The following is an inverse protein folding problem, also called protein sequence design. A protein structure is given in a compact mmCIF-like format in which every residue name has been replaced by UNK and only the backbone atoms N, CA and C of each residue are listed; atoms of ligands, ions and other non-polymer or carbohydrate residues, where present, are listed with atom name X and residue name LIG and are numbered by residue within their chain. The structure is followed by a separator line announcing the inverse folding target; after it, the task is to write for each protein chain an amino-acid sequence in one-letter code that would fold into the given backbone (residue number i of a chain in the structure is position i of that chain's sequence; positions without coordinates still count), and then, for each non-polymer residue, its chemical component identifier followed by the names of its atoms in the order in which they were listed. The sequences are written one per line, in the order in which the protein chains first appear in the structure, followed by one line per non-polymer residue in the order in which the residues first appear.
data_IF_339168135703
#
_entry.id   IF_339168135703
#
_cell.length_a   1.000
_cell.length_b   1.000
_cell.length_c   1.000
_cell.angle_alpha   90.00
_cell.angle_beta   90.00
_cell.angle_gamma   90.00
#
_symmetry.space_group_name_H-M   'P 1'
#
loop_
_entity.id
_entity.type
_entity.pdbx_description
1 polymer ?
#
# COMPACT_ATOMS: atom_id res chain seq x y z
N UNK A 1 -26.89 -11.47 -10.20
CA UNK A 1 -25.91 -11.85 -11.29
C UNK A 1 -25.48 -11.08 -12.04
N UNK A 2 -26.19 -10.68 -13.13
CA UNK A 2 -25.48 -9.72 -14.17
C UNK A 2 -24.49 -8.44 -13.91
N UNK A 3 -24.67 -7.88 -12.68
CA UNK A 3 -23.66 -7.13 -12.20
C UNK A 3 -22.68 -7.49 -11.89
N UNK A 4 -22.23 -8.62 -11.79
CA UNK A 4 -21.15 -9.36 -11.23
C UNK A 4 -20.36 -9.90 -12.77
N UNK A 5 -21.18 -10.22 -13.54
CA UNK A 5 -20.80 -10.53 -14.89
C UNK A 5 -20.27 -9.57 -15.58
N UNK A 6 -21.34 -8.01 -15.66
CA UNK A 6 -20.84 -7.39 -16.61
C UNK A 6 -19.34 -6.43 -15.60
N UNK A 7 -19.02 -6.57 -14.86
CA UNK A 7 -17.86 -6.11 -14.06
C UNK A 7 -17.03 -6.91 -14.55
N UNK A 8 -16.99 -8.38 -14.17
CA UNK A 8 -16.03 -9.58 -15.00
C UNK A 8 -15.65 -9.03 -16.38
N UNK A 9 -16.76 -8.68 -16.98
CA UNK A 9 -16.19 -8.61 -18.55
C UNK A 9 -15.72 -7.38 -18.76
N UNK A 10 -15.93 -6.44 -17.69
CA UNK A 10 -15.31 -4.86 -18.25
C UNK A 10 -13.98 -5.30 -18.00
N UNK A 11 -13.73 -5.95 -16.79
CA UNK A 11 -12.15 -6.06 -16.07
C UNK A 11 -11.35 -6.78 -17.32
N UNK A 12 -11.78 -7.88 -18.08
CA UNK A 12 -11.52 -9.20 -19.00
C UNK A 12 -11.38 -7.79 -20.24
N UNK A 13 -12.41 -7.42 -20.92
CA UNK A 13 -12.23 -6.35 -21.90
C UNK A 13 -11.20 -5.22 -21.60
N UNK A 14 -10.76 -4.62 -20.77
CA UNK A 14 -9.61 -3.42 -19.90
C UNK A 14 -8.53 -4.30 -20.06
N UNK A 15 -8.50 -5.98 -19.70
CA UNK A 15 -6.72 -6.31 -19.65
C UNK A 15 -6.51 -6.78 -21.10
N UNK A 16 -7.26 -7.37 -21.68
CA UNK A 16 -6.93 -7.43 -23.09
C UNK A 16 -6.84 -6.34 -23.91
N UNK A 17 -7.35 -5.27 -23.90
CA UNK A 17 -7.09 -4.01 -24.52
C UNK A 17 -5.66 -3.45 -23.97
N UNK A 18 -5.29 -3.66 -22.68
CA UNK A 18 -4.03 -3.12 -22.38
C UNK A 18 -2.91 -4.13 -23.08
N UNK A 19 -3.20 -5.40 -22.89
CA UNK A 19 -2.01 -6.81 -23.94
C UNK A 19 -2.13 -5.93 -25.42
N UNK A 20 -3.30 -5.79 -25.60
CA UNK A 20 -3.16 -5.44 -26.86
C UNK A 20 -2.17 -4.46 -27.69
N UNK A 21 -2.30 -3.40 -26.64
CA UNK A 21 -1.59 -2.00 -26.83
C UNK A 21 -0.09 -2.08 -26.41
N UNK A 22 0.06 -3.09 -25.21
CA UNK A 22 1.81 -3.46 -25.02
C UNK A 22 2.15 -4.36 -26.47
N UNK A 23 1.68 -5.11 -26.90
CA UNK A 23 2.07 -5.93 -27.45
C UNK A 23 2.51 -5.24 -29.08
N UNK A 24 2.27 -3.84 -29.30
CA UNK A 24 2.67 -3.05 -30.35
C UNK A 24 4.07 -2.64 -30.31
N UNK A 25 4.54 -2.69 -28.68
CA UNK A 25 5.78 -2.16 -28.04
C UNK A 25 7.07 -3.31 -28.36
N UNK A 26 6.60 -4.27 -28.34
CA UNK A 26 7.59 -5.87 -28.11
C UNK A 26 7.41 -6.40 -27.34
N UNK A 27 7.89 -7.74 -27.24
CA UNK A 27 8.01 -8.50 -26.23
C UNK A 27 8.35 -8.45 -25.10
N UNK A 28 9.36 -7.54 -25.07
CA UNK A 28 10.27 -6.87 -23.79
C UNK A 28 9.15 -6.34 -22.90
N UNK A 29 8.57 -5.39 -23.54
CA UNK A 29 7.66 -4.65 -22.53
C UNK A 29 6.40 -5.49 -21.91
N UNK A 30 6.12 -7.09 -22.65
CA UNK A 30 5.00 -7.19 -21.96
C UNK A 30 6.09 -8.70 -20.76
N UNK A 31 7.26 -8.74 -21.09
CA UNK A 31 8.01 -9.42 -20.33
C UNK A 31 7.91 -8.44 -18.61
N UNK A 32 8.74 -7.34 -19.09
CA UNK A 32 8.67 -6.85 -17.86
C UNK A 32 7.42 -6.22 -17.37
N UNK A 33 6.03 -5.62 -17.83
CA UNK A 33 5.06 -5.98 -16.93
C UNK A 33 4.50 -7.53 -15.99
N UNK A 34 4.89 -8.46 -16.66
CA UNK A 34 4.77 -9.66 -16.39
C UNK A 34 5.66 -9.73 -14.74
N UNK A 35 6.45 -9.52 -15.03
CA UNK A 35 7.69 -9.29 -13.74
C UNK A 35 7.44 -8.49 -12.57
N UNK A 36 6.67 -7.67 -13.34
CA UNK A 36 6.43 -6.40 -12.09
C UNK A 36 5.18 -6.98 -11.74
N UNK A 37 3.93 -7.57 -12.05
CA UNK A 37 2.69 -7.74 -11.36
C UNK A 37 3.36 -8.75 -10.83
N UNK A 38 3.93 -9.94 -11.05
CA UNK A 38 4.26 -11.45 -10.67
C UNK A 38 4.98 -11.02 -9.35
N UNK A 39 6.25 -9.87 -9.67
CA UNK A 39 7.50 -9.46 -8.37
C UNK A 39 6.64 -8.84 -6.87
N UNK A 40 5.81 -7.94 -7.71
CA UNK A 40 4.43 -7.15 -6.99
C UNK A 40 4.16 -8.25 -6.13
N UNK A 41 3.34 -9.29 -6.02
CA UNK A 41 2.90 -10.22 -5.40
C UNK A 41 3.59 -10.97 -4.30
N UNK A 42 4.72 -11.42 -5.06
CA UNK A 42 5.37 -12.32 -4.53
C UNK A 42 6.55 -11.24 -3.04
N UNK A 43 6.63 -9.74 -3.41
CA UNK A 43 7.22 -9.02 -2.31
C UNK A 43 5.97 -8.74 -1.21
N UNK A 44 5.05 -8.62 -1.61
CA UNK A 44 3.74 -8.37 -0.73
C UNK A 44 3.54 -9.26 0.09
N UNK A 45 3.49 -10.39 -0.79
CA UNK A 45 2.84 -11.76 0.42
C UNK A 45 3.89 -12.65 0.90
N UNK A 46 5.44 -12.67 0.27
CA UNK A 46 6.46 -12.81 0.60
C UNK A 46 6.67 -12.43 1.82
N UNK A 47 6.93 -10.94 1.93
CA UNK A 47 8.10 -10.26 2.19
C UNK A 47 6.82 -9.32 3.56
N UNK A 48 6.04 -8.59 2.75
CA UNK A 48 5.69 -7.10 3.44
C UNK A 48 4.64 -7.66 4.41
N UNK A 49 3.53 -8.67 4.06
CA UNK A 49 2.39 -9.27 5.16
C UNK A 49 3.39 -10.03 5.87
N UNK A 50 3.85 -10.71 5.72
CA UNK A 50 5.04 -11.37 7.19
C UNK A 50 5.56 -10.02 7.77
N UNK A 51 6.03 -9.58 7.16
CA UNK A 51 6.69 -7.99 7.95
C UNK A 51 5.85 -7.21 8.86
N UNK A 52 4.44 -7.27 8.29
CA UNK A 52 3.44 -6.33 8.53
C UNK A 52 2.85 -7.43 10.15
N UNK A 53 2.88 -8.64 9.42
CA UNK A 53 2.52 -9.06 11.01
C UNK A 53 3.41 -9.28 11.99
N UNK A 54 4.72 -9.62 11.88
CA UNK A 54 5.64 -9.66 12.70
C UNK A 54 5.85 -8.23 13.57
N UNK A 55 5.78 -6.91 13.14
CA UNK A 55 5.53 -6.08 13.46
C UNK A 55 4.05 -5.75 14.29
N UNK A 56 3.22 -6.04 14.24
CA UNK A 56 1.95 -6.07 14.62
C UNK A 56 2.12 -7.08 15.83
N UNK A 57 2.54 -8.00 15.74
CA UNK A 57 2.79 -9.25 16.74
C UNK A 57 3.48 -8.37 17.62
N UNK A 58 4.63 -8.41 18.03
CA UNK A 58 5.91 -7.36 18.34
C UNK A 58 4.76 -6.16 18.96
N UNK A 59 4.71 -5.16 18.71
CA UNK A 59 4.00 -4.27 18.86
C UNK A 59 2.69 -4.65 19.92
N UNK A 60 2.15 -5.39 19.73
CA UNK A 60 0.99 -6.17 20.66
C UNK A 60 1.47 -6.55 21.47
N UNK A 61 2.63 -7.19 22.06
CA UNK A 61 3.22 -7.24 23.36
C UNK A 61 3.56 -5.74 24.53
N UNK A 62 3.93 -4.56 23.40
CA UNK A 62 3.75 -3.63 24.31
C UNK A 62 2.22 -2.74 24.42
N UNK A 63 1.46 -3.58 23.81
CA UNK A 63 0.01 -2.26 23.14
C UNK A 63 -1.33 -2.93 24.19
N UNK A 64 -2.08 -1.93 24.71
CA UNK A 64 -3.22 -2.63 24.96
C UNK A 64 -4.04 -2.94 24.04
N UNK A 65 -4.94 -4.29 24.20
CA UNK A 65 -6.10 -4.77 23.22
C UNK A 65 -6.32 -4.05 22.65
N UNK A 66 -7.26 -2.76 23.48
CA UNK A 66 -7.69 -1.52 22.80
C UNK A 66 -7.07 -1.03 21.42
N UNK A 67 -6.19 -0.65 21.42
CA UNK A 67 -5.13 -0.16 20.67
C UNK A 67 -4.79 -0.66 19.13
N UNK A 68 -4.85 -2.46 19.84
CA UNK A 68 -4.23 -3.23 18.35
C UNK A 68 -4.38 -2.80 17.20
N UNK A 69 -5.88 -3.24 16.88
CA UNK A 69 -6.49 -2.71 15.47
C UNK A 69 -6.28 -1.54 15.07
N UNK A 70 -6.20 -0.74 15.79
CA UNK A 70 -5.92 0.72 14.97
C UNK A 70 -4.61 0.87 14.68
N UNK A 71 -3.59 0.31 15.38
CA UNK A 71 -2.00 0.03 14.64
C UNK A 71 -1.83 -0.68 13.87
N UNK A 72 -2.58 -1.86 13.54
CA UNK A 72 -2.58 -2.91 12.31
C UNK A 72 -3.14 -2.20 11.25
N UNK A 73 -4.47 -1.31 11.48
CA UNK A 73 -4.88 -0.79 10.01
C UNK A 73 -3.93 0.53 9.80
N UNK A 74 -2.94 1.04 10.90
CA UNK A 74 -2.27 2.20 10.60
C UNK A 74 -0.77 1.16 9.71
N UNK A 75 -0.65 0.43 10.25
CA UNK A 75 0.84 -0.41 9.40
C UNK A 75 0.39 -0.93 8.17
N UNK A 76 -0.72 -1.47 7.91
CA UNK A 76 -1.50 -1.92 6.34
C UNK A 76 -1.36 -0.98 6.00
N UNK A 77 -2.09 0.19 6.07
CA UNK A 77 -1.92 1.47 5.13
C UNK A 77 -0.40 1.91 4.83
N UNK A 78 0.56 2.47 6.01
CA UNK A 78 1.78 2.79 5.68
C UNK A 78 2.70 1.39 5.05
N UNK A 79 2.48 0.22 5.42
CA UNK A 79 3.34 -0.51 4.59
C UNK A 79 2.74 -0.62 3.25
N UNK A 80 1.84 -0.46 3.00
CA UNK A 80 1.53 -1.04 1.07
C UNK A 80 1.32 0.33 0.43
N UNK A 81 1.74 1.52 1.37
CA UNK A 81 1.90 2.69 0.40
C UNK A 81 3.60 2.79 0.14
N UNK A 82 4.06 2.30 1.11
CA UNK A 82 5.45 2.43 1.03
C UNK A 82 6.30 1.21 0.09
N UNK A 83 5.46 0.25 -0.22
CA UNK A 83 6.00 -0.94 -1.51
C UNK A 83 5.68 -0.16 -2.18
N UNK A 84 4.42 0.19 -2.66
CA UNK A 84 3.90 0.98 -3.82
C UNK A 84 4.61 2.45 -3.95
N UNK A 85 5.30 2.98 -3.48
CA UNK A 85 6.54 4.10 -3.41
C UNK A 85 8.18 3.39 -3.81
N UNK A 86 8.17 2.15 -3.34
CA UNK A 86 9.56 1.61 -3.10
C UNK A 86 10.05 2.36 -4.39
N UNK A 87 10.39 2.33 -5.66
CA UNK A 87 10.95 2.90 -7.05
C UNK A 87 10.95 4.70 -6.58
N UNK A 88 10.15 4.99 -6.29
CA UNK A 88 10.78 6.77 -5.95
C UNK A 88 11.27 7.12 -4.81
N UNK A 89 11.31 6.41 -3.64
CA UNK A 89 11.84 6.04 -2.38
C UNK A 89 13.67 5.49 -2.07
N UNK A 90 13.75 5.07 -3.56
CA UNK A 90 14.93 4.30 -4.05
C UNK A 90 15.65 4.60 -4.89
N UNK A 91 14.62 5.90 -5.75
CA UNK A 91 15.31 6.59 -6.81
C UNK A 91 15.79 6.07 -7.78
N UNK A 92 15.08 4.68 -7.95
CA UNK A 92 14.99 3.65 -9.28
C UNK A 92 14.02 3.81 -10.43
N UNK A 93 14.62 3.26 -11.76
CA UNK A 93 13.64 3.63 -12.58
C UNK A 93 13.11 4.68 -13.49
N UNK A 94 13.92 6.36 -12.98
CA UNK A 94 13.93 7.61 -13.23
C UNK A 94 14.41 7.26 -15.42
N UNK A 95 13.66 8.10 -15.33
CA UNK A 95 13.96 8.45 -16.55
C UNK A 95 14.40 9.98 -16.83
N UNK A 96 16.09 9.83 -17.60
CA UNK A 96 16.56 11.59 -18.19
C UNK A 96 15.94 12.17 -18.53
N UNK A 97 15.02 11.93 -19.55
CA UNK A 97 14.13 12.81 -19.81
C UNK A 97 12.76 13.26 -19.67
N UNK A 98 12.68 12.69 -18.21
CA UNK A 98 11.16 12.93 -17.75
C UNK A 98 11.83 13.62 -16.07
N UNK A 99 12.06 14.73 -16.32
CA UNK A 99 12.20 15.28 -14.68
C UNK A 99 11.11 15.49 -13.68
N UNK A 100 9.69 14.85 -14.28
CA UNK A 100 8.54 15.03 -13.05
C UNK A 100 8.39 13.70 -12.53
N UNK A 101 9.03 12.51 -12.99
CA UNK A 101 8.92 11.12 -11.98
C UNK A 101 9.92 11.41 -10.69
N UNK A 102 11.19 11.93 -11.13
CA UNK A 102 12.07 11.68 -9.76
C UNK A 102 12.27 12.77 -9.29
N UNK A 103 11.88 14.08 -9.36
CA UNK A 103 12.03 15.62 -9.13
C UNK A 103 11.00 15.77 -8.42
N UNK A 104 10.65 15.07 -7.16
CA UNK A 104 10.11 15.40 -6.13
C UNK A 104 10.58 15.09 -5.16
N UNK A 105 9.77 15.77 -3.55
CA UNK A 105 10.55 14.93 -2.06
C UNK A 105 9.78 14.05 -1.82
N UNK A 106 10.17 12.75 -2.32
CA UNK A 106 9.45 11.55 -2.01
C UNK A 106 9.41 11.34 -0.98
N UNK A 107 10.74 11.57 -0.20
CA UNK A 107 11.28 11.15 1.42
C UNK A 107 10.31 11.75 2.41
N UNK A 108 9.89 13.15 1.70
CA UNK A 108 9.27 14.10 2.92
C UNK A 108 7.59 13.94 3.23
N UNK A 109 7.44 13.36 1.62
CA UNK A 109 5.72 13.24 1.57
C UNK A 109 5.66 11.91 2.50
N UNK A 110 6.83 11.11 2.19
CA UNK A 110 6.23 10.05 2.95
C UNK A 110 6.65 9.84 4.42
N UNK A 111 7.60 10.81 4.85
CA UNK A 111 7.43 11.48 6.36
C UNK A 111 6.45 12.05 6.75
N UNK A 112 5.83 13.16 5.97
CA UNK A 112 4.49 13.41 5.90
C UNK A 112 3.70 12.29 5.96
N UNK A 113 3.03 11.53 5.52
CA UNK A 113 2.25 10.68 5.63
C UNK A 113 2.09 10.08 7.04
N UNK A 114 3.59 9.44 7.14
CA UNK A 114 4.30 8.57 8.50
C UNK A 114 3.69 9.59 9.49
N UNK A 115 3.68 10.52 9.48
CA UNK A 115 3.39 11.58 10.89
C UNK A 115 2.02 11.95 10.86
N UNK A 116 1.38 11.61 9.96
CA UNK A 116 -0.06 11.82 9.95
C UNK A 116 -1.01 10.56 10.43
N UNK A 117 -0.58 9.24 10.48
CA UNK A 117 -0.49 8.21 10.38
C UNK A 117 -0.78 7.77 12.13
N UNK A 118 0.53 7.78 12.04
CA UNK A 118 0.37 8.53 14.02
C UNK A 118 -0.29 9.50 14.64
N UNK A 119 -0.56 10.94 13.95
CA UNK A 119 -1.57 11.57 14.95
C UNK A 119 -2.62 10.89 14.77
N UNK A 120 -3.32 10.45 13.91
CA UNK A 120 -4.31 9.62 13.73
C UNK A 120 -4.58 8.37 14.52
N UNK A 121 -3.75 7.47 14.61
CA UNK A 121 -4.02 6.54 15.89
C UNK A 121 -3.58 7.04 16.89
N UNK A 122 -2.89 7.93 17.74
CA UNK A 122 -3.11 8.99 18.99
C UNK A 122 -4.53 9.45 19.22
N UNK A 123 -5.18 10.12 18.36
CA UNK A 123 -6.46 10.63 18.40
C UNK A 123 -6.87 9.67 18.58
N UNK A 124 -7.55 8.82 17.75
CA UNK A 124 -8.46 7.81 17.68
C UNK A 124 -8.60 6.72 18.69
N UNK A 125 -6.91 6.80 19.49
CA UNK A 125 -6.41 6.01 20.78
C UNK A 125 -7.46 6.64 22.31
N UNK A 126 -6.86 8.29 22.07
CA UNK A 126 -7.42 9.00 22.73
C UNK A 126 -9.15 9.00 23.17
N UNK A 127 -9.70 9.44 21.74
CA UNK A 127 -11.36 9.10 21.69
C UNK A 127 -11.84 8.26 22.05
N UNK A 128 -11.51 6.85 21.84
CA UNK A 128 -11.44 5.45 22.33
C UNK A 128 -11.64 5.47 23.60
N UNK A 129 -10.53 6.07 24.65
CA UNK A 129 -10.30 6.35 26.05
C UNK A 129 -11.49 6.56 26.70
N UNK A 130 -11.70 7.89 26.14
CA UNK A 130 -12.89 8.76 26.93
C UNK A 130 -14.22 8.25 26.75
N UNK A 131 -14.70 7.23 25.35
CA UNK A 131 -15.94 6.93 25.49
C UNK A 131 -15.65 5.72 26.49
N UNK A 132 -15.10 5.04 26.64
CA UNK A 132 -15.27 3.46 27.80
C UNK A 132 -15.46 4.18 29.01
N UNK A 133 -14.74 5.85 29.50
CA UNK A 133 -14.76 6.40 30.73
C UNK A 133 -16.09 6.86 30.78
N UNK A 134 -16.90 7.18 29.94
CA UNK A 134 -18.26 7.98 29.83
C UNK A 134 -19.46 6.87 30.22
N UNK A 135 -19.30 5.85 29.92
CA UNK A 135 -19.94 4.44 29.60
C UNK A 135 -19.89 3.71 31.04
N UNK A 136 -18.90 4.08 32.27
CA UNK A 136 -18.95 3.25 33.67
C UNK A 136 -19.50 4.27 34.49
N UNK A 137 -19.80 5.21 33.91
CA UNK A 137 -20.23 6.69 34.68
C UNK A 137 -21.90 6.46 34.47
#
# INVERSE_FOLDING_TARGET
MTGRLALGAVGVAAAVWGVVMLSDDGTSRLVNVAVWLVGGVVLHDAVLAPTVVLLGVAAAHWLPRSRRSLVAVAFLIWGTVTVGAANVLLDVGGKPDNDSLMNRPYVVSWLVLTGVLVVMVLVASAVAARRRTGRNA
#
